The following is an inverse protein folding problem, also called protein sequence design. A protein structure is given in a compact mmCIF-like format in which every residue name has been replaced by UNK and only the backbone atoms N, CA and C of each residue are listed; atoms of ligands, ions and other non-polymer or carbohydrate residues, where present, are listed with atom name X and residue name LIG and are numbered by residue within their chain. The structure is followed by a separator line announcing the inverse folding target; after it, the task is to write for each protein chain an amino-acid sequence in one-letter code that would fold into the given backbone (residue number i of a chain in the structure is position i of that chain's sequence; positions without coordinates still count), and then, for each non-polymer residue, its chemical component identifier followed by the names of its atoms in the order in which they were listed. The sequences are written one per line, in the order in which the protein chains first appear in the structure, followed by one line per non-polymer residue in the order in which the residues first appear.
data_IF_000337293628
#
_entry.id   IF_000337293628
#
_cell.length_a   1.000
_cell.length_b   1.000
_cell.length_c   1.000
_cell.angle_alpha   90.00
_cell.angle_beta   90.00
_cell.angle_gamma   90.00
#
_symmetry.space_group_name_H-M   'P 1'
#
loop_
_entity.id
_entity.type
_entity.pdbx_description
1 polymer ?
#
# COMPACT_ATOMS: atom_id res chain seq x y z
N UNK A 1 -24.61 -14.68 6.16
CA UNK A 1 -24.78 -13.62 6.67
C UNK A 1 -24.50 -12.27 4.89
N UNK A 2 -25.37 -11.27 5.78
CA UNK A 2 -25.47 -10.62 4.00
C UNK A 2 -24.68 -9.16 4.73
N UNK A 3 -24.09 -8.90 4.05
CA UNK A 3 -23.89 -6.99 4.37
C UNK A 3 -23.90 -6.44 3.39
N UNK A 4 -25.24 -5.39 3.12
CA UNK A 4 -25.37 -4.43 1.95
C UNK A 4 -24.11 -3.37 1.64
N UNK A 5 -23.87 -2.59 2.84
CA UNK A 5 -22.61 -1.83 2.60
C UNK A 5 -21.34 -2.16 2.09
N UNK A 6 -21.33 -3.28 2.23
CA UNK A 6 -19.61 -4.20 1.61
C UNK A 6 -20.25 -5.16 0.47
N UNK A 7 -21.36 -4.72 0.12
CA UNK A 7 -21.79 -6.01 -1.23
C UNK A 7 -21.62 -7.27 -0.84
N UNK A 8 -21.80 -7.70 0.24
CA UNK A 8 -20.92 -9.07 0.30
C UNK A 8 -22.06 -9.66 0.66
N UNK A 9 -21.81 -11.22 0.76
CA UNK A 9 -22.46 -12.39 1.21
C UNK A 9 -21.84 -13.17 1.58
N UNK A 10 -21.62 -13.62 2.55
CA UNK A 10 -21.14 -14.79 3.38
C UNK A 10 -21.81 -15.91 3.07
N UNK A 11 -21.34 -17.09 2.76
CA UNK A 11 -21.92 -18.29 3.16
C UNK A 11 -21.10 -19.27 3.35
N UNK A 12 -21.32 -20.56 4.35
CA UNK A 12 -20.54 -21.03 5.44
C UNK A 12 -21.25 -22.26 5.56
N UNK A 13 -21.15 -23.29 5.28
CA UNK A 13 -21.39 -25.16 5.16
C UNK A 13 -20.25 -26.17 4.72
N UNK A 14 -21.07 -27.13 4.69
CA UNK A 14 -20.07 -28.30 4.55
C UNK A 14 -19.31 -28.41 3.08
N UNK A 15 -18.13 -28.84 2.62
CA UNK A 15 -17.38 -28.71 1.89
C UNK A 15 -18.09 -29.54 0.19
N UNK A 16 -18.99 -31.01 0.65
CA UNK A 16 -19.69 -31.11 -0.22
C UNK A 16 -20.91 -30.07 -1.16
N UNK A 17 -21.43 -29.20 -0.25
CA UNK A 17 -22.47 -28.13 -0.71
C UNK A 17 -21.85 -27.24 -1.07
N UNK A 18 -20.51 -26.65 -0.91
CA UNK A 18 -20.16 -25.59 -1.50
C UNK A 18 -19.67 -26.02 -2.73
N UNK A 19 -18.97 -27.45 -3.01
CA UNK A 19 -18.66 -27.71 -4.13
C UNK A 19 -20.13 -28.21 -5.42
N UNK A 20 -20.93 -28.36 -4.82
CA UNK A 20 -21.82 -28.71 -5.43
C UNK A 20 -23.14 -27.27 -5.99
N UNK A 21 -22.71 -26.08 -4.79
CA UNK A 21 -23.27 -24.73 -5.17
C UNK A 21 -22.83 -24.16 -6.43
N UNK A 22 -21.23 -24.22 -6.16
CA UNK A 22 -20.19 -23.49 -7.44
C UNK A 22 -19.74 -24.38 -8.58
N UNK A 23 -20.02 -25.44 -8.23
CA UNK A 23 -19.39 -27.02 -9.60
C UNK A 23 -18.23 -27.04 -9.53
N UNK A 24 -17.68 -26.82 -8.33
CA UNK A 24 -15.97 -26.91 -8.60
C UNK A 24 -15.75 -28.37 -7.47
N UNK A 25 -14.42 -28.82 -7.37
CA UNK A 25 -13.56 -29.31 -6.27
C UNK A 25 -12.72 -28.98 -5.85
N UNK A 26 -12.82 -29.14 -4.21
CA UNK A 26 -11.85 -28.34 -3.78
C UNK A 26 -10.62 -29.67 -3.17
N UNK A 27 -9.66 -28.82 -2.80
CA UNK A 27 -8.34 -30.06 -2.82
C UNK A 27 -7.65 -29.29 -1.78
N UNK A 28 -6.55 -29.97 -0.84
CA UNK A 28 -5.56 -29.75 -0.18
C UNK A 28 -4.28 -29.68 -1.01
N UNK A 29 -3.47 -28.42 -0.87
CA UNK A 29 -2.64 -28.42 -1.41
C UNK A 29 -1.28 -27.98 -0.36
N UNK A 30 -0.29 -28.05 -0.86
CA UNK A 30 0.93 -27.55 -0.10
C UNK A 30 1.98 -27.30 -0.75
N UNK A 31 2.62 -26.29 -0.76
CA UNK A 31 3.48 -25.10 -1.57
C UNK A 31 5.19 -25.90 -1.18
N UNK A 32 5.23 -26.11 -0.14
CA UNK A 32 6.26 -26.60 0.71
C UNK A 32 6.30 -25.66 1.79
N UNK A 33 6.35 -24.44 1.82
CA UNK A 33 5.63 -23.41 2.87
C UNK A 33 4.53 -23.46 3.16
N UNK A 34 3.37 -23.34 2.66
CA UNK A 34 1.73 -23.52 3.35
C UNK A 34 0.87 -24.30 3.33
N UNK A 35 0.32 -25.01 4.07
CA UNK A 35 -0.90 -25.92 3.18
C UNK A 35 -2.24 -25.13 3.48
N UNK A 36 -2.91 -25.09 2.20
CA UNK A 36 -3.86 -24.34 1.68
C UNK A 36 -4.67 -24.74 1.23
N UNK A 37 -6.49 -24.50 0.84
CA UNK A 37 -7.39 -25.27 -0.10
C UNK A 37 -7.74 -24.41 -1.21
N UNK A 38 -7.36 -25.01 -2.05
CA UNK A 38 -7.67 -24.75 -3.28
C UNK A 38 -8.76 -25.20 -4.59
N UNK A 39 -9.31 -24.40 -5.45
CA UNK A 39 -10.01 -25.51 -6.45
C UNK A 39 -9.64 -25.76 -7.44
N UNK A 40 -10.06 -26.51 -7.93
CA UNK A 40 -10.14 -26.96 -9.84
C UNK A 40 -10.81 -26.84 -10.51
N UNK A 41 -10.82 -26.04 -12.21
CA UNK A 41 -11.98 -25.73 -13.19
C UNK A 41 -12.26 -24.56 -12.68
N UNK A 42 -13.49 -24.17 -13.36
CA UNK A 42 -13.91 -22.32 -13.34
C UNK A 42 -15.23 -23.01 -12.41
N UNK A 43 -16.05 -21.97 -11.38
CA UNK A 43 -16.82 -21.78 -10.74
C UNK A 43 -18.32 -21.64 -12.03
N UNK A 44 -19.53 -22.08 -11.46
CA UNK A 44 -20.17 -21.64 -12.27
C UNK A 44 -21.70 -21.63 -10.95
N UNK A 45 -22.97 -20.86 -11.76
CA UNK A 45 -23.35 -20.45 -10.54
C UNK A 45 -25.27 -20.52 -11.15
N UNK A 46 -26.45 -20.88 -10.62
CA UNK A 46 -27.67 -20.44 -11.55
C UNK A 46 -27.67 -19.29 -12.15
N UNK A 47 -28.56 -19.78 -13.29
CA UNK A 47 -28.41 -18.40 -14.32
C UNK A 47 -29.20 -17.13 -13.98
N UNK A 48 -30.27 -17.80 -12.90
CA UNK A 48 -31.06 -16.37 -12.24
C UNK A 48 -30.02 -15.69 -11.56
N UNK A 49 -28.93 -15.53 -10.69
CA UNK A 49 -28.11 -15.07 -9.77
C UNK A 49 -26.66 -14.72 -10.32
N UNK A 50 -26.30 -15.60 -11.24
CA UNK A 50 -25.18 -15.71 -12.34
C UNK A 50 -24.34 -13.70 -12.29
N UNK A 51 -25.86 -13.40 -12.70
CA UNK A 51 -25.18 -11.90 -13.67
C UNK A 51 -25.56 -11.24 -12.32
N UNK A 52 -25.25 -11.31 -11.41
CA UNK A 52 -25.74 -10.75 -9.83
C UNK A 52 -23.92 -10.70 -8.95
N UNK A 53 -23.38 -11.75 -9.62
CA UNK A 53 -21.86 -12.69 -8.76
C UNK A 53 -20.99 -11.63 -9.74
N UNK A 54 -20.62 -10.64 -8.88
CA UNK A 54 -18.88 -10.17 -9.14
C UNK A 54 -17.70 -11.25 -9.01
N UNK A 55 -17.88 -11.47 -7.90
CA UNK A 55 -16.90 -12.50 -7.40
C UNK A 55 -17.11 -13.43 -6.53
N UNK A 56 -16.38 -15.15 -6.60
CA UNK A 56 -17.22 -16.00 -5.27
C UNK A 56 -15.46 -16.14 -4.45
N UNK A 57 -15.36 -15.92 -3.57
CA UNK A 57 -14.10 -15.70 -2.74
C UNK A 57 -13.99 -16.98 -1.49
N UNK A 58 -12.56 -17.12 -1.31
CA UNK A 58 -12.34 -18.02 -0.03
C UNK A 58 -12.51 -19.64 -0.50
N UNK A 59 -12.97 -19.94 -1.22
CA UNK A 59 -12.90 -21.23 -1.85
C UNK A 59 -10.79 -21.61 -1.95
N UNK A 60 -10.49 -20.69 -2.36
CA UNK A 60 -9.10 -20.97 -2.34
C UNK A 60 -8.47 -20.19 -1.32
N UNK A 61 -7.65 -20.42 -0.05
CA UNK A 61 -7.09 -19.78 0.94
C UNK A 61 -5.61 -19.97 0.84
N UNK A 62 -4.86 -20.35 -0.63
CA UNK A 62 -3.51 -19.62 -1.11
C UNK A 62 -3.27 -17.82 -0.63
N UNK A 63 -1.55 -18.05 0.58
CA UNK A 63 -1.68 -17.02 0.64
C UNK A 63 -1.45 -16.09 -0.10
N UNK A 64 -2.04 -14.61 -0.41
CA UNK A 64 -2.11 -14.23 -1.90
C UNK A 64 -0.89 -12.74 -1.56
N UNK A 65 -0.26 -12.07 -0.70
CA UNK A 65 0.52 -11.31 -0.40
C UNK A 65 1.57 -11.36 -0.09
N UNK A 66 2.42 -10.94 0.31
CA UNK A 66 3.83 -10.60 0.98
C UNK A 66 3.72 -9.03 1.63
N UNK A 67 4.82 -9.20 2.80
CA UNK A 67 5.08 -7.79 3.76
C UNK A 67 5.95 -7.54 2.47
N UNK A 68 6.32 -5.44 2.20
CA UNK A 68 7.20 -5.40 1.27
C UNK A 68 8.02 -4.52 2.03
N UNK A 69 8.74 -4.86 3.12
CA UNK A 69 9.58 -4.98 3.64
C UNK A 69 11.17 -5.41 4.05
N UNK A 70 12.18 -4.30 3.93
CA UNK A 70 13.55 -5.01 3.81
C UNK A 70 14.39 -4.64 4.80
N UNK A 71 15.27 -5.74 6.04
CA UNK A 71 16.32 -5.43 6.85
C UNK A 71 17.17 -5.02 6.56
N UNK A 72 18.50 -4.46 7.50
CA UNK A 72 19.63 -4.20 7.11
C UNK A 72 20.14 -5.31 7.89
N UNK A 73 21.17 -6.70 7.08
CA UNK A 73 22.08 -7.39 7.60
C UNK A 73 23.02 -6.89 8.75
N UNK A 74 23.20 -6.02 9.38
CA UNK A 74 24.07 -5.75 9.95
C UNK A 74 24.04 -4.25 11.04
N UNK A 75 23.77 -4.31 12.12
CA UNK A 75 22.82 -3.62 12.92
C UNK A 75 23.43 -2.38 13.46
N UNK A 76 24.84 -2.67 13.79
CA UNK A 76 25.89 -1.86 14.15
C UNK A 76 26.44 -0.55 13.78
N UNK A 77 26.40 -0.60 12.79
CA UNK A 77 26.23 1.33 12.20
C UNK A 77 24.77 1.82 11.89
N UNK A 78 24.81 3.00 13.02
CA UNK A 78 23.85 4.03 12.96
C UNK A 78 23.59 4.37 11.55
N UNK A 79 22.66 3.55 10.84
CA UNK A 79 22.11 3.68 9.48
C UNK A 79 20.61 4.02 9.77
N UNK A 80 20.05 4.98 9.03
CA UNK A 80 18.81 5.40 9.06
C UNK A 80 18.15 7.00 10.10
N UNK A 81 16.97 6.63 9.79
CA UNK A 81 16.01 7.84 10.36
C UNK A 81 14.85 7.60 11.30
N UNK A 82 14.60 8.19 11.81
CA UNK A 82 12.99 8.16 12.43
C UNK A 82 12.45 8.98 11.61
N UNK A 83 11.04 8.17 11.84
CA UNK A 83 9.79 8.65 10.97
C UNK A 83 9.92 10.08 10.60
N UNK A 84 9.55 10.50 11.70
CA UNK A 84 8.93 11.86 12.03
C UNK A 84 10.55 13.01 11.24
N UNK A 85 11.71 12.46 11.42
CA UNK A 85 12.79 13.24 10.55
C UNK A 85 12.71 13.09 9.07
N UNK A 86 12.28 11.78 8.51
CA UNK A 86 12.06 11.54 7.19
C UNK A 86 10.82 12.53 6.59
N UNK A 87 9.98 12.68 7.24
CA UNK A 87 8.64 13.82 6.92
C UNK A 87 8.95 14.96 7.03
N UNK A 88 10.36 15.57 7.71
CA UNK A 88 10.76 16.75 7.98
C UNK A 88 11.77 16.71 7.11
N UNK A 89 12.40 15.72 6.37
CA UNK A 89 13.32 15.94 5.24
C UNK A 89 12.34 16.56 3.95
N UNK A 90 11.28 15.70 3.77
CA UNK A 90 10.16 16.07 2.47
C UNK A 90 9.45 16.90 2.85
N UNK A 91 10.06 18.28 3.77
CA UNK A 91 8.84 19.23 3.90
C UNK A 91 7.46 19.41 4.07
N UNK A 92 6.97 18.28 5.05
CA UNK A 92 5.94 17.87 5.16
C UNK A 92 5.62 19.35 5.90
N UNK A 93 3.83 19.30 5.75
CA UNK A 93 3.91 20.51 6.96
C UNK A 93 3.62 20.27 8.45
N UNK A 94 3.43 21.21 9.09
CA UNK A 94 3.45 20.80 10.83
C UNK A 94 2.11 21.93 10.92
N UNK A 95 1.39 21.06 10.91
CA UNK A 95 0.27 21.77 11.15
C UNK A 95 -0.25 21.57 12.70
N UNK A 96 -1.36 22.03 12.62
CA UNK A 96 -1.63 22.45 14.30
C UNK A 96 -2.57 21.19 15.01
N UNK A 97 -2.63 20.61 14.23
CA UNK A 97 -3.85 19.39 14.58
C UNK A 97 -2.38 17.68 14.90
N UNK A 98 -2.01 18.24 14.19
CA UNK A 98 -0.69 17.03 13.25
C UNK A 98 -1.56 15.87 13.02
N UNK A 99 -2.64 15.73 12.07
CA UNK A 99 -3.11 15.06 11.80
C UNK A 99 -4.51 14.28 12.53
N UNK A 100 -5.06 15.72 13.93
CA UNK A 100 -6.28 15.79 14.19
C UNK A 100 -7.35 15.46 13.72
N UNK A 101 -8.77 14.38 14.51
CA UNK A 101 -10.11 14.18 13.76
C UNK A 101 -9.46 13.77 12.58
N UNK A 102 -8.33 12.81 12.13
CA UNK A 102 -8.23 11.80 11.02
C UNK A 102 -8.04 10.29 11.70
N UNK A 103 -8.48 9.47 10.61
CA UNK A 103 -8.44 8.00 11.22
C UNK A 103 -7.09 7.97 9.75
N UNK A 104 -6.15 7.05 10.26
CA UNK A 104 -5.27 5.88 9.19
C UNK A 104 -5.64 4.58 9.33
N UNK A 105 -6.16 3.95 8.23
CA UNK A 105 -6.16 2.43 8.35
C UNK A 105 -5.13 2.02 7.97
N UNK A 106 -4.86 1.00 8.73
CA UNK A 106 -3.28 0.07 8.04
C UNK A 106 -3.85 -1.49 7.86
N UNK A 107 -4.12 -2.16 7.36
CA UNK A 107 -3.94 -3.66 6.43
C UNK A 107 -3.24 -4.47 6.31
N UNK A 108 -3.33 -5.25 7.43
CA UNK A 108 -2.69 -6.19 7.83
C UNK A 108 -2.93 -7.56 7.76
N UNK A 109 -2.02 -8.52 7.01
CA UNK A 109 -2.93 -9.98 6.13
C UNK A 109 -1.95 -11.35 7.58
N UNK A 110 -1.38 -10.62 8.67
CA UNK A 110 -0.43 -11.39 9.72
C UNK A 110 0.13 -11.08 10.40
N UNK A 111 0.83 -11.17 11.45
CA UNK A 111 1.45 -10.88 12.64
C UNK A 111 0.67 -9.79 13.53
N UNK A 112 1.53 -9.00 14.32
CA UNK A 112 0.67 -8.21 14.62
C UNK A 112 1.98 -6.79 15.90
N UNK A 113 1.39 -6.17 16.82
CA UNK A 113 2.24 -5.15 17.20
C UNK A 113 1.85 -4.96 18.80
N UNK A 114 2.74 -5.08 19.54
CA UNK A 114 2.76 -4.74 21.11
C UNK A 114 2.80 -3.16 21.49
N UNK A 115 1.97 -2.50 22.40
CA UNK A 115 1.96 -1.70 22.78
C UNK A 115 3.10 -1.03 23.31
N UNK A 116 4.18 -2.06 23.96
CA UNK A 116 5.18 -1.36 24.75
C UNK A 116 6.33 -0.80 23.58
N UNK A 117 6.47 -1.48 22.48
CA UNK A 117 6.96 -1.22 21.62
C UNK A 117 6.78 0.20 20.93
N UNK A 118 5.40 0.60 20.55
CA UNK A 118 4.68 1.80 20.31
C UNK A 118 5.39 2.85 21.14
N UNK A 119 4.93 2.68 22.14
CA UNK A 119 5.35 3.11 23.50
C UNK A 119 7.14 4.01 23.71
N UNK A 120 8.10 2.75 23.70
CA UNK A 120 9.43 3.11 23.41
C UNK A 120 9.46 3.84 21.80
N UNK A 121 8.92 3.90 20.92
CA UNK A 121 9.08 4.35 19.45
C UNK A 121 8.61 5.78 19.60
N UNK A 122 7.81 6.07 20.24
CA UNK A 122 7.07 7.62 20.22
C UNK A 122 7.90 7.87 20.95
N UNK A 123 8.45 7.29 22.31
CA UNK A 123 9.22 8.03 22.92
C UNK A 123 10.57 8.32 22.45
N UNK A 124 11.10 7.82 21.93
CA UNK A 124 12.41 7.98 21.19
C UNK A 124 12.00 9.08 20.08
N UNK A 125 11.05 9.44 19.25
CA UNK A 125 10.83 10.08 18.20
C UNK A 125 10.23 11.68 18.99
N UNK A 126 10.32 11.50 19.86
CA UNK A 126 9.66 12.59 21.30
C UNK A 126 8.07 12.97 20.62
N UNK A 127 7.44 11.91 20.42
CA UNK A 127 6.09 12.16 20.30
C UNK A 127 5.35 11.93 21.22
N UNK A 128 4.30 12.44 21.50
CA UNK A 128 2.69 11.29 21.47
C UNK A 128 2.17 10.25 21.34
N UNK A 129 2.06 8.89 22.34
CA UNK A 129 1.72 8.27 21.49
C UNK A 129 0.26 8.00 20.63
N UNK A 130 -0.28 8.01 19.78
CA UNK A 130 -1.18 7.78 18.84
C UNK A 130 -2.12 7.17 19.33
N UNK A 131 -3.77 7.27 19.12
CA UNK A 131 -4.41 5.66 19.51
C UNK A 131 -4.62 5.02 18.50
N UNK A 132 -4.14 3.32 19.08
CA UNK A 132 -3.88 2.84 18.31
C UNK A 132 -4.99 1.57 18.30
N UNK A 133 -5.84 0.94 17.34
CA UNK A 133 -7.04 0.12 17.85
C UNK A 133 -6.98 -0.84 16.54
N UNK A 134 -6.83 -2.21 17.54
CA UNK A 134 -6.60 -3.52 16.89
C UNK A 134 -7.99 -4.01 15.85
N UNK A 135 -8.51 -4.41 15.06
CA UNK A 135 -9.60 -4.54 14.46
C UNK A 135 -9.69 -5.84 13.90
N UNK A 136 -10.40 -6.84 14.05
CA UNK A 136 -10.72 -8.38 14.10
C UNK A 136 -11.68 -7.81 12.54
N UNK A 137 -10.81 -8.57 11.12
CA UNK A 137 -11.53 -9.07 9.64
C UNK A 137 -11.85 -10.32 9.88
N UNK A 138 -12.88 -10.98 9.57
CA UNK A 138 -12.88 -12.59 8.92
C UNK A 138 -11.99 -13.60 10.24
N UNK A 139 -11.98 -13.30 11.18
CA UNK A 139 -11.03 -14.18 11.69
C UNK A 139 -9.80 -13.56 12.11
N UNK A 140 -9.00 -12.71 11.36
CA UNK A 140 -7.71 -12.27 11.59
C UNK A 140 -7.83 -11.44 12.86
N UNK A 141 -6.50 -11.34 13.83
CA UNK A 141 -6.24 -10.22 15.15
C UNK A 141 -4.77 -10.05 14.93
N UNK A 142 -5.01 -9.24 16.24
CA UNK A 142 -3.38 -8.87 16.72
C UNK A 142 -2.86 -10.22 17.30
N UNK A 143 -2.23 -10.53 16.35
CA UNK A 143 -0.97 -12.03 17.26
C UNK A 143 0.26 -11.67 17.13
N UNK A 144 1.20 -10.93 17.89
CA UNK A 144 2.59 -10.76 17.55
C UNK A 144 3.27 -12.08 17.66
N UNK A 145 4.13 -12.49 16.90
CA UNK A 145 4.52 -13.69 16.44
C UNK A 145 5.85 -14.12 16.60
N UNK A 146 6.26 -15.32 16.27
CA UNK A 146 7.88 -15.37 15.95
C UNK A 146 8.04 -15.17 14.56
N UNK A 147 7.14 -14.81 13.86
CA UNK A 147 7.91 -14.59 12.42
C UNK A 147 8.11 -12.73 12.28
N UNK A 148 9.30 -12.52 12.76
CA UNK A 148 10.11 -11.06 12.74
C UNK A 148 9.28 -10.13 11.47
N UNK A 149 9.01 -10.81 10.12
CA UNK A 149 8.40 -10.00 8.83
C UNK A 149 7.03 -9.67 9.17
N UNK A 150 6.36 -10.33 9.67
CA UNK A 150 4.96 -9.78 9.47
C UNK A 150 4.63 -8.60 10.92
N UNK A 151 5.45 -9.07 12.02
CA UNK A 151 5.65 -8.21 13.07
C UNK A 151 6.51 -7.29 12.87
N UNK A 152 7.12 -6.93 12.17
CA UNK A 152 8.07 -5.99 11.53
C UNK A 152 7.33 -4.81 10.69
N UNK A 153 6.57 -5.49 9.67
CA UNK A 153 5.58 -4.74 8.91
C UNK A 153 4.38 -3.95 9.63
N UNK A 154 3.50 -4.34 10.72
CA UNK A 154 2.66 -4.05 11.80
C UNK A 154 3.67 -2.61 12.84
N UNK A 155 4.73 -3.28 13.04
CA UNK A 155 5.70 -2.13 14.00
C UNK A 155 6.03 -1.00 12.96
N UNK A 156 6.35 -1.53 11.48
CA UNK A 156 6.63 -0.23 10.36
C UNK A 156 5.17 0.41 10.31
N UNK A 157 4.66 -0.05 9.60
CA UNK A 157 3.18 0.43 9.48
C UNK A 157 2.65 2.02 10.63
N UNK A 158 2.70 0.67 11.58
CA UNK A 158 2.04 1.93 13.07
C UNK A 158 2.92 3.08 13.18
N UNK A 159 4.47 2.63 13.47
CA UNK A 159 5.23 3.69 13.89
C UNK A 159 5.78 5.11 12.41
N UNK A 160 5.43 4.67 11.68
CA UNK A 160 6.36 5.69 9.96
C UNK A 160 4.47 6.53 9.80
N UNK A 161 3.30 5.79 10.20
CA UNK A 161 2.59 6.91 10.48
C UNK A 161 2.27 7.89 10.94
N UNK A 162 2.06 7.03 12.40
CA UNK A 162 1.72 7.90 13.57
C UNK A 162 3.06 8.56 14.12
N UNK A 163 4.28 8.54 13.41
CA UNK A 163 5.43 9.22 13.90
C UNK A 163 5.76 10.62 12.96
N UNK A 164 4.89 10.06 11.97
CA UNK A 164 4.63 11.96 10.59
C UNK A 164 2.75 12.11 11.40
N UNK A 165 1.81 11.68 11.12
CA UNK A 165 0.78 12.22 11.96
C UNK A 165 0.51 11.82 13.57
N UNK A 166 1.01 12.36 14.09
CA UNK A 166 1.01 11.62 15.88
C UNK A 166 -0.68 11.85 16.34
N UNK A 167 -1.18 12.94 15.60
CA UNK A 167 -2.64 13.28 16.38
C UNK A 167 -3.73 12.55 15.49
N UNK A 168 -3.15 11.99 14.28
CA UNK A 168 -4.35 10.72 13.78
C UNK A 168 -4.91 9.69 14.72
N UNK A 169 -5.93 9.35 14.80
CA UNK A 169 -6.18 7.79 14.88
C UNK A 169 -5.42 6.87 14.04
N UNK A 170 -4.78 5.21 14.61
CA UNK A 170 -4.81 4.58 13.83
C UNK A 170 -5.31 3.07 14.07
N UNK A 171 -6.51 2.91 13.29
CA UNK A 171 -6.83 1.79 12.95
C UNK A 171 -6.61 0.49 12.22
N UNK A 172 -6.02 -0.42 12.74
CA UNK A 172 -5.18 -1.64 12.21
C UNK A 172 -6.15 -2.69 12.46
N UNK A 173 -6.43 -3.13 10.86
CA UNK A 173 -7.61 -4.22 10.24
C UNK A 173 -6.45 -5.25 9.78
N UNK A 174 -6.67 -6.49 11.16
CA UNK A 174 -5.87 -7.76 10.69
C UNK A 174 -7.13 -8.31 10.19
N UNK A 175 -6.47 -9.41 8.88
CA UNK A 175 -6.93 -10.30 7.87
C UNK A 175 -6.69 -11.64 7.94
N UNK A 176 -6.98 -12.49 7.33
CA UNK A 176 -6.42 -13.88 6.97
C UNK A 176 -5.71 -13.59 5.54
N UNK A 177 -4.10 -13.61 5.59
CA UNK A 177 -3.43 -13.55 3.94
C UNK A 177 -4.43 -14.53 2.91
N UNK A 178 -5.33 -14.20 2.06
CA UNK A 178 -6.33 -14.83 1.53
C UNK A 178 -6.53 -13.91 0.11
N UNK A 179 -7.16 -14.21 -0.92
CA UNK A 179 -7.60 -13.18 -1.75
C UNK A 179 -9.30 -12.40 -0.68
N UNK A 180 -9.86 -13.17 -0.28
CA UNK A 180 -11.04 -13.00 0.83
C UNK A 180 -10.75 -12.46 2.10
N UNK A 181 -9.68 -12.05 2.57
CA UNK A 181 -9.43 -11.68 3.57
C UNK A 181 -8.83 -10.19 3.37
N UNK A 182 -8.30 -10.17 2.45
CA UNK A 182 -7.82 -8.69 1.63
C UNK A 182 -8.63 -7.94 1.45
N UNK A 183 -9.58 -8.39 0.37
CA UNK A 183 -10.73 -7.67 0.28
C UNK A 183 -11.95 -7.37 1.28
N UNK A 184 -11.64 -8.27 2.41
CA UNK A 184 -12.62 -8.02 3.46
C UNK A 184 -12.25 -7.12 4.63
N UNK A 185 -11.00 -6.84 4.48
CA UNK A 185 -10.15 -5.62 5.53
C UNK A 185 -10.57 -4.57 4.68
N UNK A 186 -10.15 -4.64 2.93
CA UNK A 186 -10.63 -3.09 2.48
C UNK A 186 -11.68 -2.78 2.91
N UNK A 187 -12.88 -3.32 2.27
CA UNK A 187 -14.32 -3.20 2.57
C UNK A 187 -15.16 -2.78 3.70
N UNK A 188 -14.60 -3.30 4.69
CA UNK A 188 -14.77 -3.32 6.10
C UNK A 188 -13.94 -2.03 6.47
N UNK A 189 -13.21 -1.35 6.61
CA UNK A 189 -12.18 -0.27 6.89
C UNK A 189 -12.78 0.96 5.88
N UNK A 190 -13.26 0.62 4.90
CA UNK A 190 -14.33 1.62 4.16
C UNK A 190 -15.28 2.03 4.27
N UNK A 191 -16.03 0.68 4.85
CA UNK A 191 -17.41 1.02 6.08
C UNK A 191 -17.18 1.21 7.38
N UNK A 192 -15.91 1.21 7.93
CA UNK A 192 -16.47 1.06 9.18
C UNK A 192 -17.32 2.87 9.86
N UNK A 193 -18.27 3.13 10.53
CA UNK A 193 -18.65 4.09 11.10
C UNK A 193 -17.87 4.02 12.33
N UNK A 194 -17.51 3.17 13.24
CA UNK A 194 -17.03 3.96 14.24
C UNK A 194 -15.43 4.52 14.26
N UNK A 195 -14.58 4.19 13.53
CA UNK A 195 -13.63 4.49 13.23
C UNK A 195 -13.57 5.50 11.99
N UNK A 196 -13.93 5.70 11.25
CA UNK A 196 -14.24 6.51 9.82
C UNK A 196 -12.97 6.48 9.30
N UNK A 197 -12.43 5.98 8.70
CA UNK A 197 -10.89 5.95 8.05
C UNK A 197 -10.84 6.98 6.83
N UNK A 198 -10.29 7.75 6.81
CA UNK A 198 -10.26 9.12 5.38
C UNK A 198 -9.15 8.59 4.98
N UNK A 199 -8.10 7.89 5.23
CA UNK A 199 -6.81 7.37 4.42
C UNK A 199 -6.67 5.49 4.73
N UNK A 200 -6.56 4.86 4.17
CA UNK A 200 -5.90 3.49 4.26
C UNK A 200 -4.32 3.72 3.49
N UNK A 201 -3.65 2.57 4.41
CA UNK A 201 -2.19 2.61 3.73
C UNK A 201 -2.19 1.05 3.76
N UNK A 202 -1.54 0.25 2.67
CA UNK A 202 -1.20 -0.83 2.60
C UNK A 202 0.00 -1.04 1.80
N UNK A 203 0.66 -1.61 3.00
CA UNK A 203 2.20 -2.48 2.84
C UNK A 203 2.09 -4.23 2.42
N UNK A 204 1.33 -4.53 1.81
CA UNK A 204 1.26 -5.87 1.30
C UNK A 204 0.86 -5.99 -0.26
N UNK A 205 0.83 -7.32 -0.72
CA UNK A 205 1.06 -7.04 -1.68
C UNK A 205 2.00 -8.56 -2.81
N UNK A 206 1.45 -8.92 -4.28
CA UNK A 206 1.61 -9.67 -4.88
C UNK A 206 1.86 -8.96 -6.34
N UNK A 207 2.81 -9.37 -7.35
CA UNK A 207 2.40 -9.59 -8.71
C UNK A 207 0.95 -9.66 -9.27
N UNK A 208 0.79 -8.69 -9.96
CA UNK A 208 -0.88 -8.94 -10.45
C UNK A 208 -1.13 -10.13 -11.22
N UNK A 209 0.34 -10.46 -11.80
CA UNK A 209 -0.03 -11.49 -12.62
C UNK A 209 -0.59 -12.74 -11.31
N UNK A 210 0.03 -12.73 -10.38
CA UNK A 210 -0.70 -13.78 -9.27
C UNK A 210 -1.66 -13.58 -8.69
N UNK A 211 -1.91 -12.69 -9.23
CA UNK A 211 -4.00 -12.71 -8.77
C UNK A 211 -5.09 -13.28 -9.97
N UNK A 212 -5.93 -14.32 -9.45
CA UNK A 212 -7.40 -14.43 -10.15
C UNK A 212 -7.57 -13.43 -11.21
N UNK A 213 -8.56 -13.74 -11.97
CA UNK A 213 -9.44 -12.40 -12.56
C UNK A 213 -10.10 -12.18 -11.65
N UNK A 214 -11.28 -12.67 -10.63
CA UNK A 214 -12.25 -12.85 -10.16
C UNK A 214 -11.86 -11.60 -8.64
N UNK A 215 -10.21 -12.08 -8.02
CA UNK A 215 -9.48 -11.52 -7.03
C UNK A 215 -9.03 -10.42 -7.67
N UNK A 216 -8.49 -10.04 -8.79
CA UNK A 216 -8.51 -8.45 -9.34
C UNK A 216 -9.71 -7.69 -9.57
N UNK A 217 -10.54 -8.32 -9.75
CA UNK A 217 -11.87 -7.23 -10.04
C UNK A 217 -12.57 -7.09 -8.80
N UNK A 218 -12.59 -8.09 -7.59
CA UNK A 218 -13.44 -7.72 -6.80
C UNK A 218 -12.55 -6.68 -5.72
N UNK A 219 -10.89 -6.83 -5.46
CA UNK A 219 -9.89 -5.44 -5.09
C UNK A 219 -10.15 -4.58 -5.63
N UNK A 220 -10.53 -4.38 -6.89
CA UNK A 220 -10.05 -3.32 -7.59
C UNK A 220 -11.81 -2.52 -7.67
N UNK A 221 -12.79 -3.26 -7.47
CA UNK A 221 -14.11 -2.43 -6.87
C UNK A 221 -13.91 -2.48 -5.71
N UNK A 222 -13.36 -3.04 -4.56
CA UNK A 222 -13.48 -2.38 -2.96
C UNK A 222 -12.37 -0.97 -2.97
N UNK A 223 -11.30 -0.69 -3.80
CA UNK A 223 -10.75 -0.15 -3.92
C UNK A 223 -11.28 1.17 -4.94
N UNK A 224 -11.95 1.29 -5.54
CA UNK A 224 -13.00 1.83 -6.09
C UNK A 224 -14.18 2.38 -5.29
N UNK A 225 -14.58 1.75 -4.61
CA UNK A 225 -15.56 2.03 -3.34
C UNK A 225 -14.70 2.77 -2.65
N UNK A 226 -13.56 2.78 -2.12
CA UNK A 226 -12.98 3.61 -0.81
C UNK A 226 -12.68 5.09 -2.01
N UNK A 227 -12.61 5.12 -3.24
CA UNK A 227 -12.35 6.33 -3.94
C UNK A 227 -13.65 7.18 -3.51
N UNK A 228 -14.76 6.12 -4.01
CA UNK A 228 -15.98 6.68 -3.88
C UNK A 228 -16.22 7.71 -2.74
N UNK A 229 -16.27 7.04 -1.45
CA UNK A 229 -16.56 7.10 -0.38
C UNK A 229 -15.73 8.07 0.40
N UNK A 230 -14.80 8.63 -0.69
CA UNK A 230 -13.94 10.16 -0.10
C UNK A 230 -12.68 9.51 0.82
N UNK A 231 -12.45 8.01 0.57
CA UNK A 231 -10.80 7.49 1.61
C UNK A 231 -10.20 7.08 0.56
N UNK A 232 -8.59 7.96 0.74
CA UNK A 232 -7.61 7.65 -0.07
C UNK A 232 -6.64 6.22 0.17
N UNK A 233 -6.28 5.77 -0.96
CA UNK A 233 -5.72 4.71 -0.85
C UNK A 233 -3.96 4.38 -1.36
N UNK A 234 -2.91 4.26 -0.17
CA UNK A 234 -1.73 4.29 -0.62
C UNK A 234 -1.40 2.65 -0.80
N UNK A 235 -0.67 1.99 -1.33
CA UNK A 235 -0.23 0.86 -1.10
C UNK A 235 1.70 0.80 -1.89
N UNK A 236 1.95 0.25 -1.34
CA UNK A 236 3.36 -0.06 -1.55
C UNK A 236 3.71 -1.03 -2.90
N UNK A 237 4.53 -0.27 -3.42
CA UNK A 237 4.60 -0.62 -5.09
C UNK A 237 5.46 -2.06 -5.28
N UNK A 238 6.31 -2.24 -4.23
CA UNK A 238 7.24 -3.81 -4.00
C UNK A 238 8.20 -3.79 -4.11
N UNK A 239 9.03 -4.59 -3.87
CA UNK A 239 10.35 -4.80 -2.86
C UNK A 239 11.39 -5.83 -3.78
N UNK A 240 11.31 -6.37 -4.53
CA UNK A 240 11.92 -7.03 -5.56
C UNK A 240 11.99 -6.64 -7.35
N UNK A 241 12.31 -5.64 -7.33
CA UNK A 241 12.59 -4.73 -8.25
C UNK A 241 11.26 -4.98 -9.38
N UNK A 242 11.82 -4.32 -10.60
CA UNK A 242 10.90 -4.62 -11.87
C UNK A 242 10.30 -5.91 -11.75
N UNK A 243 10.75 -7.24 -11.61
CA UNK A 243 10.38 -8.37 -11.64
C UNK A 243 9.22 -8.74 -10.55
N UNK A 244 9.26 -8.06 -9.36
CA UNK A 244 8.31 -8.45 -8.42
C UNK A 244 8.47 -9.92 -7.51
N UNK A 245 9.75 -10.05 -7.89
CA UNK A 245 10.36 -11.97 -7.54
C UNK A 245 9.89 -12.69 -8.41
N UNK A 246 8.90 -12.70 -9.63
CA UNK A 246 8.52 -13.77 -10.48
C UNK A 246 9.49 -14.07 -11.52
N UNK A 247 9.77 -15.21 -10.95
CA UNK A 247 11.18 -15.75 -11.90
C UNK A 247 10.84 -16.71 -13.30
N UNK A 248 9.84 -15.46 -14.09
CA UNK A 248 9.94 -15.78 -15.41
C UNK A 248 10.72 -15.23 -16.74
N UNK A 249 10.96 -14.56 -16.10
CA UNK A 249 11.91 -13.60 -17.18
C UNK A 249 10.92 -12.41 -17.61
N UNK A 250 9.92 -11.62 -16.96
CA UNK A 250 9.51 -10.76 -17.24
C UNK A 250 9.37 -10.01 -16.22
N UNK A 251 9.14 -8.65 -16.31
CA UNK A 251 8.40 -7.29 -15.25
C UNK A 251 7.08 -7.96 -15.14
N UNK A 252 7.10 -7.41 -13.95
CA UNK A 252 5.50 -7.63 -13.18
C UNK A 252 5.46 -6.17 -12.11
N UNK A 253 4.28 -5.52 -12.27
CA UNK A 253 3.59 -4.68 -11.34
C UNK A 253 2.94 -4.69 -9.94
N UNK A 254 3.12 -4.51 -8.90
CA UNK A 254 2.11 -5.07 -7.70
C UNK A 254 1.20 -4.50 -7.55
N UNK A 255 0.23 -5.57 -6.92
CA UNK A 255 -1.18 -5.20 -6.80
C UNK A 255 -1.55 -5.82 -5.60
N UNK A 256 -1.73 -4.89 -4.66
CA UNK A 256 -2.75 -3.36 -4.79
C UNK A 256 -1.87 -2.16 -5.49
N UNK A 257 -1.12 -1.62 -5.42
CA UNK A 257 -0.21 -0.30 -6.28
C UNK A 257 -0.67 -0.44 -7.44
N UNK A 258 -0.74 -1.62 -8.44
CA UNK A 258 -1.23 -1.48 -9.78
C UNK A 258 -2.53 -0.67 -9.95
N UNK A 259 -3.98 -1.16 -8.96
CA UNK A 259 -4.50 -0.58 -9.15
C UNK A 259 -4.85 0.83 -9.88
N UNK A 260 -5.92 1.41 -10.43
CA UNK A 260 -5.90 2.81 -11.12
C UNK A 260 -6.84 3.34 -9.73
N UNK A 261 -7.10 2.55 -8.73
CA UNK A 261 -7.91 3.61 -7.53
C UNK A 261 -7.04 3.68 -6.44
N UNK A 262 -6.25 3.11 -6.10
CA UNK A 262 -4.76 3.59 -5.23
C UNK A 262 -3.79 4.05 -5.76
N UNK A 263 -2.66 5.00 -5.08
CA UNK A 263 -2.01 5.50 -5.36
C UNK A 263 -0.40 4.39 -4.63
N UNK A 264 0.18 4.21 -5.81
CA UNK A 264 1.05 3.15 -5.91
C UNK A 264 2.38 4.33 -5.73
N UNK A 265 2.97 3.66 -3.91
CA UNK A 265 4.57 4.00 -3.32
C UNK A 265 5.68 3.57 -3.98
N UNK A 266 6.22 3.62 -4.35
CA UNK A 266 7.87 3.24 -4.75
C UNK A 266 8.76 4.15 -3.45
N UNK A 267 9.88 3.53 -3.84
CA UNK A 267 11.31 3.50 -3.58
C UNK A 267 12.30 4.17 -3.59
N UNK A 268 12.95 5.16 -2.86
CA UNK A 268 14.25 6.10 -3.08
C UNK A 268 15.66 5.40 -2.39
N UNK A 269 16.60 6.01 -2.33
CA UNK A 269 17.33 5.80 -1.23
C UNK A 269 17.83 7.51 -1.06
N UNK A 270 18.06 8.04 0.10
CA UNK A 270 18.00 9.00 0.49
C UNK A 270 19.50 9.43 0.78
N UNK A 271 20.32 10.78 -0.01
CA UNK A 271 21.65 10.94 1.12
C UNK A 271 21.15 11.73 1.84
N UNK A 272 21.86 11.96 3.39
CA UNK A 272 21.07 13.42 3.81
C UNK A 272 22.63 13.89 4.73
N UNK A 273 22.12 15.25 4.88
CA UNK A 273 23.93 15.86 5.49
C UNK A 273 22.99 17.32 6.04
N UNK A 274 23.35 17.84 7.33
CA UNK A 274 22.92 18.89 8.09
C UNK A 274 20.88 18.76 8.46
N UNK A 275 20.88 17.86 8.34
CA UNK A 275 18.95 17.18 8.32
C UNK A 275 17.98 17.76 7.40
N UNK A 276 18.77 18.02 6.19
CA UNK A 276 18.11 17.59 4.44
C UNK A 276 18.79 16.70 3.82
N UNK A 277 18.09 16.60 2.72
CA UNK A 277 18.34 15.57 1.49
C UNK A 277 19.69 15.98 0.77
N UNK A 278 20.42 15.76 0.73
CA UNK A 278 21.65 16.07 -0.56
C UNK A 278 21.66 15.12 -1.72
N UNK A 279 20.89 14.07 -1.85
CA UNK A 279 21.32 13.34 -2.89
C UNK A 279 19.92 12.07 -2.82
N UNK A 280 19.03 12.31 -3.75
CA UNK A 280 17.93 11.13 -3.80
C UNK A 280 18.19 9.80 -5.14
N UNK A 281 17.98 9.04 -5.13
CA UNK A 281 18.13 8.07 -6.37
C UNK A 281 16.81 7.21 -6.12
N UNK A 282 17.06 6.17 -7.52
CA UNK A 282 16.01 4.79 -7.16
C UNK A 282 16.98 3.86 -6.25
N UNK A 283 15.79 3.18 -5.32
CA UNK A 283 16.21 2.09 -4.93
C UNK A 283 16.69 1.03 -5.24
N UNK A 284 17.80 0.62 -5.37
CA UNK A 284 17.86 -0.49 -5.78
C UNK A 284 19.48 -0.91 -5.08
N UNK A 285 19.57 -2.07 -4.17
CA UNK A 285 20.81 -3.00 -3.90
C UNK A 285 21.10 -3.91 -4.49
N UNK A 286 20.73 -4.52 -5.20
CA UNK A 286 21.12 -5.43 -6.38
C UNK A 286 20.69 -7.24 -6.18
N UNK A 287 19.76 -7.06 -5.14
CA UNK A 287 18.55 -7.62 -5.05
C UNK A 287 17.76 -7.58 -4.04
N UNK A 288 16.98 -6.14 -3.47
CA UNK A 288 16.17 -5.72 -3.05
C UNK A 288 16.15 -4.50 -4.08
N UNK A 289 14.85 -3.86 -4.11
CA UNK A 289 14.55 -2.84 -4.87
C UNK A 289 13.35 -2.22 -4.79
N UNK A 290 13.10 -0.86 -5.46
CA UNK A 290 11.54 -0.58 -5.37
C UNK A 290 10.87 -1.34 -6.63
N UNK A 291 9.99 -1.62 -6.75
CA UNK A 291 8.89 -2.49 -7.63
C UNK A 291 8.47 -0.96 -8.59
N UNK A 292 7.86 -1.34 -9.82
CA UNK A 292 7.95 -0.17 -10.94
C UNK A 292 7.55 -0.77 -12.09
N UNK A 293 6.95 -0.32 -13.45
CA UNK A 293 6.90 -0.80 -14.46
C UNK A 293 5.51 -0.60 -15.11
N UNK A 294 4.80 -1.19 -16.07
CA UNK A 294 3.60 -0.85 -16.88
C UNK A 294 2.55 -1.99 -16.63
N UNK A 295 1.79 -1.56 -16.24
CA UNK A 295 0.11 -2.82 -15.71
C UNK A 295 0.14 -3.68 -16.95
N UNK A 296 -0.06 -4.93 -17.24
CA UNK A 296 -0.36 -5.83 -18.01
C UNK A 296 -1.89 -6.25 -17.87
N UNK A 297 -2.38 -5.92 -16.56
CA UNK A 297 -4.18 -6.10 -16.18
C UNK A 297 -4.78 -4.75 -16.30
N UNK A 298 -4.30 -3.79 -16.11
CA UNK A 298 -5.01 -2.32 -16.19
C UNK A 298 -4.98 -1.41 -17.36
N UNK A 299 -5.65 -0.69 -17.70
CA UNK A 299 -5.39 0.24 -19.01
C UNK A 299 -5.23 1.37 -17.98
N UNK A 300 -4.27 2.55 -19.06
CA UNK A 300 -3.52 3.59 -18.25
C UNK A 300 -5.70 4.43 -17.83
N UNK A 301 -5.46 4.51 -16.67
CA UNK A 301 -6.49 6.02 -16.21
C UNK A 301 -6.05 7.55 -16.83
N UNK A 302 -7.44 8.06 -16.80
CA UNK A 302 -7.34 9.05 -17.48
C UNK A 302 -6.33 10.41 -16.76
N UNK A 303 -6.25 10.21 -15.74
CA UNK A 303 -5.35 10.90 -14.84
C UNK A 303 -3.67 10.68 -15.56
N UNK A 304 -3.47 9.58 -15.62
CA UNK A 304 -2.26 9.28 -16.39
C UNK A 304 -2.56 9.29 -18.05
N UNK A 305 -3.35 9.95 -19.09
CA UNK A 305 -3.06 10.19 -20.31
C UNK A 305 -2.26 11.63 -21.02
N UNK A 306 -2.05 12.37 -20.22
CA UNK A 306 -0.63 13.09 -20.50
C UNK A 306 0.68 12.60 -20.00
N UNK A 307 1.09 11.34 -19.17
CA UNK A 307 2.04 11.02 -18.93
C UNK A 307 2.97 10.27 -20.17
N UNK A 308 3.90 10.62 -20.72
CA UNK A 308 5.06 9.82 -21.53
C UNK A 308 5.49 8.34 -21.32
N UNK A 309 5.28 7.65 -21.28
CA UNK A 309 4.65 5.99 -20.52
C UNK A 309 6.20 5.66 -20.96
N UNK A 310 7.29 5.00 -20.71
CA UNK A 310 8.15 3.52 -21.58
C UNK A 310 6.83 2.74 -22.28
N UNK A 311 7.50 2.29 -23.32
CA UNK A 311 7.13 0.51 -23.70
C UNK A 311 7.06 0.21 -22.27
N UNK A 312 6.09 -0.83 -22.46
CA UNK A 312 6.54 -2.41 -21.37
C UNK A 312 7.42 -3.17 -21.86
N UNK A 313 8.63 -3.44 -21.19
CA UNK A 313 9.49 -3.84 -20.99
C UNK A 313 8.96 -5.88 -21.92
N UNK A 314 7.81 -6.41 -21.45
CA UNK A 314 7.32 -7.00 -21.89
C UNK A 314 7.40 -7.26 -23.38
N UNK A 315 7.32 -9.10 -23.64
CA UNK A 315 7.28 -9.46 -25.29
C UNK A 315 6.04 -8.42 -26.02
N UNK A 316 4.77 -8.00 -25.51
CA UNK A 316 3.77 -7.67 -25.90
C UNK A 316 3.86 -6.26 -26.05
N UNK A 317 4.78 -5.87 -25.31
CA UNK A 317 4.22 -4.17 -25.01
C UNK A 317 3.35 -3.59 -24.91
N UNK A 318 2.61 -4.11 -24.21
CA UNK A 318 1.62 -3.79 -23.74
C UNK A 318 1.17 -1.90 -22.92
N UNK A 319 0.78 -1.61 -23.25
CA UNK A 319 0.06 -0.52 -22.90
C UNK A 319 -0.59 -0.10 -21.72
N UNK A 320 -0.29 0.15 -20.51
CA UNK A 320 -1.44 0.02 -19.19
C UNK A 320 -0.55 1.30 -18.06
N UNK A 321 -1.73 0.86 -17.29
CA UNK A 321 -1.64 1.76 -16.21
C UNK A 321 -0.13 2.05 -15.50
N UNK A 322 0.47 2.99 -15.70
CA UNK A 322 2.01 3.13 -15.03
C UNK A 322 2.06 3.43 -13.58
N UNK A 323 3.32 2.68 -13.07
CA UNK A 323 3.17 2.20 -11.77
C UNK A 323 4.86 2.74 -11.21
N UNK A 324 5.12 3.19 -10.29
CA UNK A 324 4.39 3.86 -9.06
C UNK A 324 3.97 4.96 -9.83
N UNK A 325 2.76 5.74 -8.69
CA UNK A 325 2.39 6.87 -8.97
C UNK A 325 3.73 8.28 -8.43
N UNK A 326 3.86 8.12 -7.06
CA UNK A 326 5.13 8.43 -6.34
C UNK A 326 5.98 7.59 -5.36
N UNK A 327 6.87 8.39 -4.62
CA UNK A 327 8.05 7.87 -4.10
C UNK A 327 8.38 7.84 -2.89
N UNK A 328 9.02 7.75 -2.34
CA UNK A 328 10.26 8.19 -0.81
C UNK A 328 10.81 7.27 -0.19
N UNK A 329 11.83 7.32 0.42
CA UNK A 329 12.72 6.59 0.87
C UNK A 329 12.66 5.27 1.59
N UNK A 330 13.10 4.52 1.38
CA UNK A 330 12.84 2.97 1.14
C UNK A 330 13.76 2.04 1.16
N UNK A 331 14.97 2.62 1.03
CA UNK A 331 16.62 2.07 1.02
C UNK A 331 17.05 1.51 2.81
N UNK A 332 17.09 0.37 2.75
CA UNK A 332 17.51 -0.15 4.16
C UNK A 332 18.55 0.69 4.71
N UNK A 333 19.27 0.94 3.88
CA UNK A 333 20.82 1.85 4.18
C UNK A 333 20.32 3.14 4.61
N UNK A 334 19.44 4.01 4.24
CA UNK A 334 18.40 4.79 4.37
C UNK A 334 17.84 4.87 5.71
N UNK A 335 17.35 3.73 5.81
CA UNK A 335 15.98 3.26 6.09
C UNK A 335 15.28 3.98 7.65
N UNK A 336 14.08 3.28 8.44
CA UNK A 336 13.46 4.00 9.18
C UNK A 336 13.81 3.17 10.68
N UNK A 337 13.92 3.85 11.63
CA UNK A 337 14.44 3.07 12.87
C UNK A 337 13.27 3.47 13.24
N UNK A 338 12.88 1.76 13.69
CA UNK A 338 11.35 1.44 14.52
C UNK A 338 11.51 0.63 15.62
N UNK A 339 10.48 -0.20 16.35
CA UNK A 339 11.16 -0.49 17.54
C UNK A 339 10.38 -1.66 17.11
N UNK A 340 10.51 -3.28 17.52
CA UNK A 340 9.99 -4.49 16.89
C UNK A 340 10.04 -5.30 18.26
N UNK A 341 9.16 -6.11 18.86
CA UNK A 341 9.36 -7.16 19.76
C UNK A 341 10.54 -6.34 20.80
N UNK A 342 9.97 -5.55 21.35
CA UNK A 342 11.20 -4.41 22.41
C UNK A 342 12.80 -3.96 22.09
N UNK A 343 12.80 -4.60 20.77
CA UNK A 343 14.04 -3.88 20.01
C UNK A 343 14.26 -2.94 19.04
N UNK A 344 15.21 -2.50 18.82
CA UNK A 344 15.56 -1.20 17.61
C UNK A 344 15.58 -1.98 16.57
N UNK A 345 15.14 -1.82 15.66
CA UNK A 345 15.56 -1.90 14.05
C UNK A 345 15.09 -1.00 12.79
N UNK A 346 16.16 -1.20 11.93
CA UNK A 346 16.28 -0.54 11.12
C UNK A 346 15.41 -1.26 9.77
N UNK A 347 14.49 -0.92 9.05
CA UNK A 347 13.83 -1.23 8.20
C UNK A 347 13.60 -0.17 6.75
N UNK A 348 14.00 -0.74 5.76
CA UNK A 348 13.45 -0.04 4.45
C UNK A 348 12.31 -0.64 3.56
N UNK A 349 11.72 -0.81 2.49
CA UNK A 349 11.19 -1.36 1.82
C UNK A 349 9.97 -0.09 1.53
N UNK A 350 8.99 -0.21 0.12
CA UNK A 350 7.99 0.27 -0.15
C UNK A 350 6.86 0.42 1.14
N UNK A 351 6.96 -0.54 2.11
CA UNK A 351 6.34 -0.09 2.97
C UNK A 351 6.32 0.96 4.15
N UNK A 352 7.68 0.92 3.88
CA UNK A 352 7.34 2.30 4.82
C UNK A 352 6.99 3.73 4.29
N UNK A 353 6.72 3.15 2.39
CA UNK A 353 6.53 4.77 2.12
C UNK A 353 4.64 5.31 1.83
N UNK A 354 3.55 3.70 1.97
CA UNK A 354 2.79 3.56 1.97
C UNK A 354 2.37 4.41 3.26
N UNK A 355 2.26 3.45 4.59
CA UNK A 355 2.17 4.75 5.67
C UNK A 355 2.93 6.22 5.63
N UNK A 356 4.20 6.56 5.43
CA UNK A 356 4.96 7.59 5.18
C UNK A 356 3.79 9.05 4.31
N UNK A 357 3.32 8.10 3.13
CA UNK A 357 2.43 9.34 2.45
C UNK A 357 1.23 9.09 3.53
N UNK A 358 0.51 8.26 3.80
CA UNK A 358 -0.92 7.81 4.95
C UNK A 358 -0.99 8.77 5.55
N UNK A 359 0.51 9.24 6.14
CA UNK A 359 0.45 10.32 7.56
C UNK A 359 0.75 11.69 6.54
N UNK A 360 1.51 11.79 5.58
CA UNK A 360 1.22 12.89 4.86
C UNK A 360 -0.32 13.95 4.29
N UNK A 361 -0.98 12.83 4.46
CA UNK A 361 -2.85 12.93 3.73
C UNK A 361 -3.15 13.38 4.67
N UNK A 362 -2.98 12.45 6.15
CA UNK A 362 -3.92 13.00 7.05
C UNK A 362 -3.32 14.35 7.65
N UNK A 363 -1.68 14.68 7.52
CA UNK A 363 -1.80 16.29 8.05
C UNK A 363 -2.36 17.07 6.95
N UNK A 364 -2.37 16.54 5.33
CA UNK A 364 -2.85 17.89 5.06
C UNK A 364 -4.93 17.71 4.54
N UNK A 365 -5.56 16.71 4.99
CA UNK A 365 -6.63 16.65 5.27
C UNK A 365 -7.04 17.43 6.38
N UNK A 366 -6.28 17.23 7.58
CA UNK A 366 -6.65 18.24 8.62
C UNK A 366 -6.06 19.85 8.36
N UNK A 367 -5.41 20.00 7.59
CA UNK A 367 -5.41 21.58 7.29
C UNK A 367 -6.65 21.75 6.09
N UNK A 368 -6.78 20.99 5.41
CA UNK A 368 -8.31 21.13 4.54
C UNK A 368 -9.34 20.96 5.78
N UNK A 369 -9.57 20.66 6.17
CA UNK A 369 -10.82 20.40 7.47
C UNK A 369 -11.90 19.10 6.61
N UNK A 370 -11.10 18.26 5.56
CA UNK A 370 -12.00 17.44 4.93
C UNK A 370 -10.72 16.41 4.27
N UNK A 371 -11.53 14.65 4.65
CA UNK A 371 -10.65 13.97 3.53
C UNK A 371 -10.56 14.59 2.16
N UNK A 372 -9.47 14.04 1.88
CA UNK A 372 -9.09 14.56 0.23
C UNK A 372 -9.70 13.32 -0.68
N UNK A 373 -9.77 12.03 -0.30
CA UNK A 373 -10.49 10.79 -0.97
C UNK A 373 -9.56 11.01 -2.52
N UNK A 374 -10.29 10.63 -3.77
CA UNK A 374 -9.25 10.38 -5.03
C UNK A 374 -8.31 11.14 -5.61
N UNK A 375 -7.24 11.33 -5.07
CA UNK A 375 -6.25 12.19 -5.49
C UNK A 375 -5.23 12.52 -6.46
N UNK A 376 -5.35 11.25 -7.22
CA UNK A 376 -4.26 11.20 -8.33
C UNK A 376 -4.64 12.36 -9.38
N UNK A 377 -5.91 12.52 -9.86
CA UNK A 377 -5.65 13.64 -11.15
C UNK A 377 -5.21 14.94 -10.46
N UNK A 378 -5.29 15.20 -9.21
CA UNK A 378 -4.07 16.21 -8.60
C UNK A 378 -2.95 16.02 -8.28
N UNK A 379 -2.18 15.42 -8.36
CA UNK A 379 -1.06 14.66 -8.33
C UNK A 379 -0.42 15.02 -9.39
N UNK A 380 -1.00 14.44 -10.81
CA UNK A 380 -0.46 14.19 -11.72
C UNK A 380 -0.94 15.80 -12.30
N UNK A 381 -1.93 16.42 -11.64
CA UNK A 381 -2.08 18.09 -12.06
C UNK A 381 -0.83 18.62 -11.80
N UNK A 382 0.14 18.14 -11.03
CA UNK A 382 0.98 19.13 -10.26
C UNK A 382 2.47 18.39 -10.09
N UNK A 383 3.19 18.09 -11.24
CA UNK A 383 4.32 17.49 -11.09
C UNK A 383 5.22 18.25 -10.52
N UNK A 384 5.65 19.85 -10.41
CA UNK A 384 6.07 20.78 -9.78
C UNK A 384 5.93 20.04 -8.04
N UNK A 385 5.23 19.65 -8.00
CA UNK A 385 5.15 19.39 -6.03
C UNK A 385 5.76 18.18 -5.84
N UNK A 386 6.75 18.00 -6.83
CA UNK A 386 7.24 16.24 -6.49
C UNK A 386 8.63 16.59 -6.57
N UNK A 387 9.85 16.50 -5.97
CA UNK A 387 11.35 16.32 -6.07
C UNK A 387 11.54 14.93 -7.18
N UNK A 388 11.54 14.97 -8.41
CA UNK A 388 12.16 13.92 -9.51
C UNK A 388 13.40 13.24 -9.06
N UNK A 389 13.44 12.18 -9.68
CA UNK A 389 14.30 11.27 -9.21
C UNK A 389 14.97 11.03 -10.26
N UNK A 390 15.83 11.08 -10.79
CA UNK A 390 16.24 10.89 -12.30
C UNK A 390 17.57 10.04 -12.29
N UNK A 391 17.96 9.54 -11.98
CA UNK A 391 19.50 8.69 -11.44
C UNK A 391 18.73 7.35 -10.78
N UNK A 392 19.41 5.70 -11.22
CA UNK A 392 19.26 4.62 -10.62
C UNK A 392 17.83 4.02 -11.45
N UNK A 393 18.09 2.91 -11.41
CA UNK A 393 16.86 2.14 -12.29
C UNK A 393 16.15 0.62 -11.24
N UNK A 394 14.79 0.04 -11.67
CA UNK A 394 14.95 -0.72 -10.69
C UNK A 394 15.28 -2.57 -11.74
N UNK A 395 16.38 -2.57 -12.26
CA UNK A 395 16.40 -3.60 -12.71
C UNK A 395 16.52 -4.96 -12.33
N UNK A 396 16.30 -5.55 -12.73
CA UNK A 396 16.80 -7.44 -12.09
C UNK A 396 17.04 -7.67 -13.36
N UNK A 397 18.56 -8.31 -13.87
CA UNK A 397 19.24 -9.06 -13.93
C UNK A 397 18.91 -8.44 -15.71
N UNK A 398 18.85 -6.97 -15.89
CA UNK A 398 18.98 -6.33 -17.44
C UNK A 398 17.03 -6.67 -17.30
N UNK A 399 16.13 -6.98 -16.73
CA UNK A 399 14.76 -6.56 -16.82
C UNK A 399 13.94 -5.51 -16.15
N UNK A 400 13.91 -4.28 -16.48
CA UNK A 400 13.33 -3.29 -15.58
C UNK A 400 13.34 -2.06 -16.02
N UNK A 401 13.26 -1.61 -16.09
CA UNK A 401 13.03 0.64 -16.06
C UNK A 401 14.54 1.36 -15.74
N UNK A 402 14.45 2.28 -16.38
CA UNK A 402 15.59 3.25 -16.29
C UNK A 402 14.78 4.49 -15.25
N UNK A 403 15.06 5.31 -14.21
CA UNK A 403 14.92 6.56 -13.93
C UNK A 403 15.27 7.92 -14.93
N UNK A 404 14.42 8.70 -15.20
CA UNK A 404 15.01 9.60 -16.18
C UNK A 404 13.90 10.76 -15.84
N UNK A 405 13.93 12.37 -16.23
CA UNK A 405 13.08 13.76 -16.37
C UNK A 405 11.72 13.04 -16.21
N UNK A 406 11.08 13.98 -15.91
CA UNK A 406 8.95 13.63 -15.43
C UNK A 406 8.93 12.36 -14.73
N UNK A 407 7.93 11.37 -15.41
CA UNK A 407 6.88 10.34 -14.46
C UNK A 407 8.48 9.11 -15.46
N UNK A 408 8.89 8.64 -14.39
CA UNK A 408 9.02 6.95 -14.41
C UNK A 408 8.39 6.09 -13.71
N UNK A 409 8.91 5.01 -14.67
CA UNK A 409 8.57 3.27 -14.01
C UNK A 409 8.94 2.81 -13.08
N UNK A 410 10.15 4.00 -11.90
CA UNK A 410 10.63 3.20 -10.92
C UNK A 410 9.87 4.60 -9.86
N UNK A 411 9.76 5.37 -9.93
CA UNK A 411 9.69 6.91 -8.32
C UNK A 411 8.44 7.20 -9.05
N UNK A 412 7.81 7.31 -10.07
CA UNK A 412 6.72 7.87 -10.59
C UNK A 412 7.16 9.66 -10.79
N UNK A 413 5.48 10.22 -10.02
CA UNK A 413 6.27 11.86 -10.14
C UNK A 413 7.60 11.84 -9.31
N UNK A 414 7.97 11.45 -8.19
CA UNK A 414 9.04 11.55 -7.50
C UNK A 414 8.60 11.65 -6.20
N UNK A 415 9.85 12.05 -5.15
CA UNK A 415 9.47 12.17 -3.82
C UNK A 415 8.69 13.58 -3.54
N UNK A 416 8.15 13.39 -2.79
CA UNK A 416 6.71 14.71 -2.20
C UNK A 416 7.43 15.89 -1.86
N UNK A 417 7.04 16.98 -2.34
CA UNK A 417 7.03 18.07 -1.33
C UNK A 417 6.03 18.45 -0.65
N UNK A 418 6.27 18.62 1.04
CA UNK A 418 5.21 17.96 1.48
C UNK A 418 3.86 19.86 1.99
N UNK A 419 4.96 20.62 1.75
CA UNK A 419 3.94 22.11 1.87
C UNK A 419 3.82 22.42 0.57
N UNK A 420 4.18 22.21 -0.72
CA UNK A 420 3.85 22.35 -1.98
C UNK A 420 2.69 21.53 -3.09
N UNK A 421 2.71 20.32 -2.22
CA UNK A 421 1.47 19.39 -2.02
C UNK A 421 0.18 19.99 -0.96
N UNK A 422 0.35 20.31 0.17
CA UNK A 422 -0.98 21.42 0.76
C UNK A 422 -1.12 22.38 0.37
N UNK A 423 -0.40 23.31 -0.85
CA UNK A 423 -1.00 24.51 -1.58
C UNK A 423 -1.37 24.16 -2.45
N UNK A 424 -1.21 22.85 -3.50
CA UNK A 424 -2.28 21.98 -4.33
C UNK A 424 -2.93 22.05 -4.04
N UNK A 425 -3.47 21.08 -2.52
CA UNK A 425 -4.96 20.72 -2.06
C UNK A 425 -6.20 21.70 -1.41
N UNK A 426 -4.94 22.89 -0.94
CA UNK A 426 -6.01 24.03 -0.79
C UNK A 426 -6.26 24.98 -1.35
N UNK A 427 -5.76 24.87 -2.69
CA UNK A 427 -6.15 25.60 -4.26
C UNK A 427 -7.27 24.96 -4.98
N UNK A 428 -7.14 23.53 -4.53
CA UNK A 428 -8.50 22.69 -5.32
C UNK A 428 -9.85 22.89 -4.01
N UNK A 429 -9.35 23.17 -2.80
CA UNK A 429 -11.11 22.64 -1.77
C UNK A 429 -11.48 24.46 -2.18
N UNK A 430 -10.55 25.43 -2.66
CA UNK A 430 -11.15 26.75 -2.66
C UNK A 430 -12.32 26.90 -3.63
N UNK A 431 -11.73 25.81 -4.90
CA UNK A 431 -12.45 25.54 -6.20
C UNK A 431 -13.46 25.02 -6.37
N UNK A 432 -13.88 23.54 -5.19
CA UNK A 432 -14.62 23.28 -5.02
C UNK A 432 -15.79 24.15 -4.20
N UNK A 433 -15.73 24.96 -3.79
CA UNK A 433 -16.92 25.71 -3.31
C UNK A 433 -17.57 27.12 -3.81
N UNK A 434 -17.19 26.74 -4.96
CA UNK A 434 -18.16 27.37 -5.61
C UNK A 434 -19.65 26.35 -6.25
N UNK A 435 -21.03 27.10 -6.10
CA UNK A 435 -21.67 25.99 -6.13
C UNK A 435 -21.85 25.98 -7.71
N UNK A 436 -22.03 24.03 -7.84
CA UNK A 436 -22.34 23.89 -8.68
C UNK A 436 -23.70 24.11 -8.72
N UNK A 437 -24.53 25.28 -9.85
CA UNK A 437 -26.03 25.43 -10.11
C UNK A 437 -26.69 24.16 -11.31
#
# INVERSE_FOLDING_TARGET
MQDPARRLIKLAGPADKLEAAFRTKLHYYNDGKNAFRARSGSLSAPADVVGSIEAVLGLDTRPIAKQKLTRVANPHVVTGHLPNQVGRFYNFPQTKGLGAGQCIALIELGGGYRDSDNRLAFETMRLPVPTVTAISVSGGGNSPGPDPNADGEVALDIQVAGGVAPGAKIAVYFAPNTIQGFVDAITRAVNDAQNRPSVISISWGSAESQWTGQGLAAMNSALKDAATRGVTVFAAAGDNLATDGVGDGHAHVDFPASSPYAVGCGGTLIDTANGKITGEAVWNNGGSGTGGGISDRFDAPGYQANVQFPPSVNPRQRPGRGVPDVAGDADPQSGYRIVVAGSGATIGGTSAVAPLWAGLIALINDECGRPLGFIQPYLYGAPQAFSQITKGDNKDNGIGYSAGPAWNACTGLGAPKGKDLLGVFKAANKNSNVPVS
#
